data_IF_883956429968
#
_entry.id   IF_883956429968
#
_cell.length_a   1.000
_cell.length_b   1.000
_cell.length_c   1.000
_cell.angle_alpha   90.00
_cell.angle_beta   90.00
_cell.angle_gamma   90.00
#
_symmetry.space_group_name_H-M   'P 1'
#
loop_
_entity.id
_entity.type
_entity.pdbx_description
1 polymer ?
#
# COMPACT_ATOMS: atom_id res chain seq x y z
N UNK A 1 -50.42 -4.54 -39.16
CA UNK A 1 -49.48 -4.97 -38.49
C UNK A 1 -50.08 -4.82 -37.24
N UNK A 2 -49.92 -5.96 -36.24
CA UNK A 2 -50.97 -6.24 -34.89
C UNK A 2 -49.54 -6.06 -33.83
N UNK A 3 -49.48 -5.16 -33.26
CA UNK A 3 -48.26 -5.24 -32.39
C UNK A 3 -48.71 -5.98 -31.03
N UNK A 4 -48.10 -6.88 -30.73
CA UNK A 4 -48.32 -7.71 -29.92
C UNK A 4 -47.62 -7.06 -28.68
N UNK A 5 -48.60 -6.40 -27.20
CA UNK A 5 -48.21 -5.58 -26.48
C UNK A 5 -47.66 -6.85 -25.33
N UNK A 6 -46.93 -6.55 -24.52
CA UNK A 6 -46.29 -7.31 -23.07
C UNK A 6 -47.86 -7.68 -22.48
N UNK A 7 -47.10 -8.83 -21.73
CA UNK A 7 -48.36 -9.06 -20.56
C UNK A 7 -47.70 -8.72 -19.30
N UNK A 8 -48.98 -8.34 -18.20
CA UNK A 8 -48.08 -7.67 -16.47
C UNK A 8 -47.26 -8.40 -16.46
N UNK A 9 -48.10 -10.00 -16.58
CA UNK A 9 -47.24 -10.98 -15.70
C UNK A 9 -45.97 -11.19 -16.12
N UNK A 10 -45.64 -10.92 -17.70
CA UNK A 10 -44.01 -11.52 -18.25
C UNK A 10 -43.22 -10.07 -17.91
N UNK A 11 -43.82 -8.97 -17.46
CA UNK A 11 -42.91 -7.70 -17.08
C UNK A 11 -42.82 -7.94 -15.38
N UNK A 12 -43.69 -8.97 -15.05
CA UNK A 12 -43.67 -8.81 -13.39
C UNK A 12 -42.10 -9.89 -12.73
N UNK A 13 -42.60 -10.97 -13.88
CA UNK A 13 -40.93 -12.04 -13.80
C UNK A 13 -39.78 -11.81 -14.10
N UNK A 14 -39.80 -10.81 -15.51
CA UNK A 14 -38.62 -10.32 -15.79
C UNK A 14 -37.64 -9.36 -14.67
N UNK A 15 -38.49 -8.39 -14.31
CA UNK A 15 -38.42 -7.62 -13.16
C UNK A 15 -37.62 -8.42 -11.18
N UNK A 16 -38.56 -9.31 -11.71
CA UNK A 16 -38.58 -10.35 -10.16
C UNK A 16 -37.09 -10.91 -10.38
N UNK A 17 -36.94 -11.86 -11.65
CA UNK A 17 -35.35 -12.39 -11.79
C UNK A 17 -34.48 -11.13 -11.69
N UNK A 18 -34.64 -10.10 -12.50
CA UNK A 18 -33.20 -8.87 -12.41
C UNK A 18 -33.23 -8.82 -10.92
N UNK A 19 -34.33 -8.29 -9.74
CA UNK A 19 -34.07 -8.73 -8.18
C UNK A 19 -33.34 -9.60 -7.74
N UNK A 20 -33.69 -10.35 -8.15
CA UNK A 20 -32.83 -11.30 -7.66
C UNK A 20 -31.62 -11.73 -7.89
N UNK A 21 -31.02 -11.66 -9.50
CA UNK A 21 -29.68 -11.49 -9.81
C UNK A 21 -28.55 -10.69 -9.13
N UNK A 22 -29.92 -9.28 -9.15
CA UNK A 22 -29.23 -7.76 -8.76
C UNK A 22 -28.26 -8.35 -7.27
N UNK A 23 -29.17 -8.97 -6.45
CA UNK A 23 -28.61 -8.84 -5.01
C UNK A 23 -27.87 -10.27 -4.81
N UNK A 24 -27.76 -10.81 -5.58
CA UNK A 24 -26.47 -12.05 -5.86
C UNK A 24 -25.32 -11.09 -5.78
N UNK A 25 -25.79 -10.52 -7.03
CA UNK A 25 -24.30 -9.80 -7.74
C UNK A 25 -23.62 -9.13 -7.08
N UNK A 26 -24.49 -8.21 -6.21
CA UNK A 26 -23.85 -7.13 -5.06
C UNK A 26 -22.86 -7.33 -4.31
N UNK A 27 -23.00 -8.48 -3.66
CA UNK A 27 -22.49 -8.85 -2.33
C UNK A 27 -21.62 -10.11 -3.20
N UNK A 28 -21.45 -10.79 -4.40
CA UNK A 28 -20.15 -11.42 -4.86
C UNK A 28 -19.21 -10.14 -5.23
N UNK A 29 -19.63 -9.19 -6.28
CA UNK A 29 -18.57 -8.42 -6.41
C UNK A 29 -17.69 -7.52 -5.26
N UNK A 30 -18.74 -6.87 -4.34
CA UNK A 30 -17.74 -6.46 -3.37
C UNK A 30 -16.74 -7.44 -2.69
N UNK A 31 -17.37 -8.67 -2.47
CA UNK A 31 -16.41 -9.58 -2.16
C UNK A 31 -14.82 -9.58 -3.00
N UNK A 32 -15.04 -9.80 -4.60
CA UNK A 32 -13.94 -9.82 -5.40
C UNK A 32 -13.29 -8.59 -5.24
N UNK A 33 -13.66 -7.46 -5.26
CA UNK A 33 -12.88 -5.98 -5.16
C UNK A 33 -12.30 -6.15 -3.95
N UNK A 34 -12.95 -6.24 -2.67
CA UNK A 34 -12.08 -6.39 -1.45
C UNK A 34 -10.73 -6.84 -1.47
N UNK A 35 -11.16 -8.43 -2.22
CA UNK A 35 -9.57 -9.33 -2.42
C UNK A 35 -8.65 -8.97 -3.27
N UNK A 36 -9.36 -8.16 -4.30
CA UNK A 36 -8.60 -7.51 -5.39
C UNK A 36 -8.15 -6.26 -4.49
N UNK A 37 -8.64 -5.49 -3.89
CA UNK A 37 -7.93 -4.35 -3.12
C UNK A 37 -6.53 -5.03 -2.45
N UNK A 38 -7.24 -5.75 -1.37
CA UNK A 38 -5.97 -6.46 -0.64
C UNK A 38 -4.54 -7.65 -1.00
N UNK A 39 -4.95 -7.75 -2.65
CA UNK A 39 -4.08 -8.18 -3.36
C UNK A 39 -3.05 -7.30 -3.69
N UNK A 40 -3.72 -6.43 -4.49
CA UNK A 40 -2.71 -5.27 -5.16
C UNK A 40 -2.08 -4.52 -3.90
N UNK A 41 -1.99 -3.83 -2.67
CA UNK A 41 -1.60 -3.09 -1.61
C UNK A 41 -0.54 -4.30 -1.51
N UNK A 42 -0.82 -5.62 -0.81
CA UNK A 42 0.24 -6.81 -0.85
C UNK A 42 1.38 -6.61 -2.35
N UNK A 43 1.03 -7.10 -3.42
CA UNK A 43 2.02 -6.66 -4.38
C UNK A 43 2.51 -5.36 -4.48
N UNK A 44 2.16 -3.83 -4.28
CA UNK A 44 2.96 -3.08 -4.35
C UNK A 44 4.07 -3.24 -3.32
N UNK A 45 3.62 -3.57 -2.18
CA UNK A 45 4.00 -3.31 -1.26
C UNK A 45 5.53 -4.16 -1.47
N UNK A 46 5.54 -5.64 -1.65
CA UNK A 46 6.22 -6.67 -2.46
C UNK A 46 7.35 -5.55 -3.53
N UNK A 47 6.86 -5.34 -4.62
CA UNK A 47 7.20 -4.53 -5.98
C UNK A 47 8.25 -2.97 -5.14
N UNK A 48 8.13 -2.64 -3.92
CA UNK A 48 8.77 -1.34 -3.17
C UNK A 48 9.97 -1.61 -2.09
N UNK A 49 9.44 -3.18 -1.63
CA UNK A 49 10.45 -3.75 -1.23
C UNK A 49 11.50 -4.42 -1.88
N UNK A 50 11.79 -4.82 -3.07
CA UNK A 50 12.90 -5.61 -4.28
C UNK A 50 12.95 -3.98 -4.82
N UNK A 51 12.55 -3.17 -4.97
CA UNK A 51 13.20 -1.60 -5.37
C UNK A 51 14.19 -0.90 -4.74
N UNK A 52 13.32 -0.97 -3.11
CA UNK A 52 14.54 -0.55 -2.51
C UNK A 52 15.33 -1.15 -1.93
N UNK A 53 15.50 -2.15 -1.97
CA UNK A 53 16.56 -3.31 -1.72
C UNK A 53 17.47 -3.66 -3.16
N UNK A 54 17.32 -3.38 -4.42
CA UNK A 54 17.74 -3.18 -5.35
C UNK A 54 18.14 -1.79 -5.54
N UNK A 55 17.88 -0.44 -4.89
CA UNK A 55 18.35 0.75 -4.66
C UNK A 55 19.92 0.70 -3.86
N UNK A 56 19.39 0.01 -2.46
CA UNK A 56 20.66 -0.28 -1.80
C UNK A 56 22.11 -0.80 -2.23
N UNK A 57 21.80 -2.01 -3.28
CA UNK A 57 22.82 -3.12 -3.71
C UNK A 57 23.57 -2.08 -4.62
N UNK A 58 23.08 -0.86 -5.43
CA UNK A 58 23.67 0.24 -6.37
C UNK A 58 24.78 1.06 -5.62
N UNK A 59 24.74 0.91 -3.73
CA UNK A 59 25.63 1.50 -3.32
C UNK A 59 27.16 0.39 -3.61
N UNK A 60 26.80 -0.82 -3.62
CA UNK A 60 27.95 -1.97 -3.01
C UNK A 60 28.42 -2.16 -4.09
N UNK A 61 27.99 -2.15 -5.56
CA UNK A 61 29.16 -1.76 -6.79
C UNK A 61 29.31 0.00 -7.25
N UNK A 62 29.51 0.69 -6.22
CA UNK A 62 29.89 2.15 -6.54
C UNK A 62 28.87 3.31 -7.27
N UNK A 63 27.31 2.78 -7.54
CA UNK A 63 26.65 3.69 -8.00
C UNK A 63 26.01 4.82 -6.90
N UNK A 64 26.50 6.43 -7.13
CA UNK A 64 26.02 7.02 -6.06
C UNK A 64 24.69 7.83 -6.41
N UNK A 65 24.21 8.00 -7.29
CA UNK A 65 23.00 8.25 -7.54
C UNK A 65 21.77 7.19 -7.44
N UNK A 66 21.10 7.70 -6.61
CA UNK A 66 20.15 6.20 -6.01
C UNK A 66 18.59 7.09 -5.60
N UNK A 67 17.55 6.38 -6.41
CA UNK A 67 16.28 6.58 -6.11
C UNK A 67 15.83 7.79 -6.99
N UNK A 68 16.15 7.59 -8.20
CA UNK A 68 16.05 8.34 -9.30
C UNK A 68 16.65 9.91 -9.30
N UNK A 69 17.91 9.88 -8.38
CA UNK A 69 18.64 11.32 -8.19
C UNK A 69 18.23 12.03 -7.19
N UNK A 70 16.91 11.39 -6.03
CA UNK A 70 16.80 11.98 -4.86
C UNK A 70 17.42 12.16 -4.14
N UNK A 71 18.76 11.19 -3.96
CA UNK A 71 19.47 10.92 -3.01
C UNK A 71 21.14 10.16 -3.45
N UNK A 72 22.54 10.58 -3.04
CA UNK A 72 23.62 9.99 -3.38
C UNK A 72 23.92 9.03 -1.99
N UNK A 73 24.44 8.07 -2.46
CA UNK A 73 25.10 7.18 -1.86
C UNK A 73 25.96 7.90 -0.49
N UNK A 74 27.40 8.85 -1.08
CA UNK A 74 28.15 9.84 -0.77
C UNK A 74 27.18 10.65 0.73
N UNK A 75 26.52 11.48 0.22
CA UNK A 75 24.86 11.83 1.08
C UNK A 75 24.88 11.50 2.73
N UNK A 76 24.17 9.76 2.06
CA UNK A 76 23.69 8.80 3.12
C UNK A 76 25.33 8.40 3.83
N UNK A 77 26.54 8.46 3.36
CA UNK A 77 27.77 8.19 4.13
C UNK A 77 28.08 9.41 4.92
N UNK A 78 27.74 10.42 4.58
CA UNK A 78 28.26 11.88 5.34
C UNK A 78 27.33 12.19 6.35
N UNK A 79 25.77 11.51 6.23
CA UNK A 79 25.20 12.07 7.13
C UNK A 79 24.89 11.00 8.45
N UNK A 80 25.73 9.78 7.86
CA UNK A 80 25.81 8.62 9.19
C UNK A 80 26.62 8.73 9.91
N UNK A 81 28.04 9.36 8.97
CA UNK A 81 29.17 9.79 10.19
C UNK A 81 29.19 10.44 11.11
N UNK A 82 28.42 11.96 10.34
CA UNK A 82 27.45 13.10 11.55
C UNK A 82 26.82 12.84 12.33
N UNK A 83 25.58 12.65 11.92
CA UNK A 83 23.99 11.94 12.78
C UNK A 83 24.28 10.69 13.39
N UNK A 84 24.46 9.59 12.67
CA UNK A 84 24.69 8.62 13.28
C UNK A 84 23.27 7.64 12.21
N UNK A 85 22.53 8.46 12.09
CA UNK A 85 21.30 7.88 11.28
C UNK A 85 20.61 8.85 9.93
N UNK A 86 21.37 8.45 8.95
CA UNK A 86 20.72 8.91 7.76
C UNK A 86 18.72 8.28 7.28
N UNK A 87 18.60 7.78 7.90
CA UNK A 87 17.18 7.23 7.63
C UNK A 87 16.34 7.79 7.18
N UNK A 88 16.24 9.11 8.17
CA UNK A 88 14.92 10.21 7.49
C UNK A 88 15.07 10.56 6.26
N UNK A 89 16.44 10.96 5.99
CA UNK A 89 16.66 11.74 4.50
C UNK A 89 16.38 10.08 3.19
N UNK A 90 16.55 8.97 3.63
CA UNK A 90 16.36 7.82 3.44
C UNK A 90 14.86 7.59 2.71
N UNK A 91 14.02 7.87 3.80
CA UNK A 91 12.74 7.70 3.57
C UNK A 91 12.25 8.86 2.74
N UNK A 92 12.64 9.95 3.05
CA UNK A 92 12.40 11.18 2.39
C UNK A 92 12.13 11.07 0.95
N UNK A 93 13.10 10.25 0.59
CA UNK A 93 14.42 10.17 -0.93
C UNK A 93 13.47 9.04 -1.55
N UNK A 94 13.24 8.08 -1.04
CA UNK A 94 12.15 7.16 -1.60
C UNK A 94 10.96 7.35 -1.61
N UNK A 95 10.03 7.75 -0.97
CA UNK A 95 8.78 8.28 -0.91
C UNK A 95 8.92 9.91 -2.53
N UNK A 96 9.73 10.27 -2.34
CA UNK A 96 9.51 11.21 -3.53
C UNK A 96 9.92 10.89 -4.56
N UNK A 97 10.70 9.43 -4.68
CA UNK A 97 10.97 8.80 -6.13
C UNK A 97 9.31 7.69 -6.68
N UNK A 98 8.99 7.53 -5.07
CA UNK A 98 7.82 6.54 -5.51
C UNK A 98 6.85 7.25 -6.03
N UNK A 99 6.62 8.82 -5.70
CA UNK A 99 5.35 9.37 -6.53
C UNK A 99 5.42 9.44 -7.73
N UNK A 100 3.88 9.03 -7.72
CA UNK A 100 3.47 8.75 -9.25
C UNK A 100 3.78 7.41 -9.64
N UNK A 101 4.46 6.65 -8.88
CA UNK A 101 4.99 4.96 -9.47
C UNK A 101 3.54 3.99 -8.72
N UNK A 102 3.42 4.07 -7.60
CA UNK A 102 2.72 3.22 -6.95
C UNK A 102 0.90 4.12 -6.47
N UNK A 103 0.11 3.38 -6.63
CA UNK A 103 -1.14 4.26 -6.49
C UNK A 103 -1.84 3.12 -5.43
N UNK A 104 -2.28 3.46 -4.13
CA UNK A 104 -3.14 3.38 -2.95
C UNK A 104 -4.30 2.41 -4.02
N UNK A 105 -4.39 1.32 -3.51
CA UNK A 105 -5.96 0.44 -4.31
C UNK A 105 -7.18 0.58 -3.74
N UNK A 106 -6.91 1.58 -2.63
CA UNK A 106 -8.08 1.60 -1.48
C UNK A 106 -8.45 3.01 -1.73
N UNK A 107 -7.71 3.87 -2.75
CA UNK A 107 -7.96 5.44 -2.92
C UNK A 107 -7.09 6.12 -2.05
N UNK A 108 -7.29 7.60 -1.97
CA UNK A 108 -7.33 8.33 -0.77
C UNK A 108 -8.14 8.09 0.38
N UNK A 109 -7.10 8.34 1.42
CA UNK A 109 -7.85 7.89 2.78
C UNK A 109 -8.37 9.50 3.79
N UNK A 110 -9.18 9.16 4.57
CA UNK A 110 -9.50 9.69 5.57
C UNK A 110 -8.54 10.86 6.37
N UNK A 111 -7.12 10.56 6.24
CA UNK A 111 -6.21 11.65 6.52
C UNK A 111 -5.32 12.76 6.30
N UNK A 112 -5.92 13.01 4.60
CA UNK A 112 -5.37 14.04 4.00
C UNK A 112 -4.50 13.79 2.71
N UNK A 113 -4.12 12.37 3.07
CA UNK A 113 -3.12 12.17 2.10
C UNK A 113 -3.94 11.66 1.07
N UNK A 114 -3.06 11.96 -0.39
CA UNK A 114 -3.07 11.43 -1.68
C UNK A 114 -3.70 10.13 -2.09
N UNK A 115 -3.40 9.83 -3.26
CA UNK A 115 -3.73 7.89 -3.66
C UNK A 115 -2.07 7.52 -3.90
N UNK A 116 -1.27 8.41 -2.98
CA UNK A 116 0.17 7.50 -3.49
C UNK A 116 0.27 6.21 -2.61
N UNK A 117 0.87 5.49 -3.15
CA UNK A 117 0.67 4.32 -3.00
C UNK A 117 2.17 3.89 -1.85
N UNK A 118 2.89 4.98 -1.41
CA UNK A 118 3.95 5.05 -0.27
C UNK A 118 3.80 6.24 0.02
N UNK A 119 4.62 6.34 1.90
CA UNK A 119 4.53 7.29 2.13
C UNK A 119 5.49 6.95 3.69
N UNK A 120 6.32 7.87 4.21
CA UNK A 120 6.73 8.13 5.23
C UNK A 120 5.92 8.03 6.84
N UNK A 121 6.18 7.15 7.65
CA UNK A 121 5.32 7.33 8.52
C UNK A 121 4.12 6.20 8.98
N UNK A 122 3.62 7.14 10.01
CA UNK A 122 1.98 5.64 9.78
C UNK A 122 2.28 4.64 11.05
N UNK A 123 1.16 4.31 11.69
CA UNK A 123 0.91 3.82 12.64
C UNK A 123 0.69 1.90 12.30
N UNK A 124 0.41 2.02 11.34
CA UNK A 124 -0.78 0.68 10.60
C UNK A 124 -1.79 0.29 11.01
N UNK A 125 -2.73 1.96 11.17
CA UNK A 125 -4.32 1.98 11.93
C UNK A 125 -5.31 2.12 10.14
N UNK A 126 -6.21 2.15 10.29
CA UNK A 126 -7.22 2.15 9.57
C UNK A 126 -7.03 3.44 8.25
N UNK A 127 -6.39 4.30 8.72
CA UNK A 127 -5.83 5.39 8.12
C UNK A 127 -4.84 5.49 6.92
N UNK A 128 -4.44 4.34 7.07
CA UNK A 128 -2.75 4.10 6.45
C UNK A 128 -2.80 2.07 5.86
N UNK A 129 -4.33 2.18 5.33
CA UNK A 129 -4.92 0.93 4.50
C UNK A 129 -4.40 1.38 3.18
N UNK A 130 -3.78 0.14 2.97
CA UNK A 130 -3.35 -0.02 1.12
C UNK A 130 -1.81 0.73 1.26
N UNK A 131 -1.71 1.68 2.07
CA UNK A 131 -0.15 2.44 2.21
C UNK A 131 1.03 1.17 2.22
N UNK A 132 2.12 1.47 1.56
CA UNK A 132 3.48 0.90 2.15
C UNK A 132 4.35 2.02 3.00
N UNK A 133 4.03 2.01 3.90
CA UNK A 133 4.45 2.91 5.11
C UNK A 133 6.38 2.33 5.75
N UNK A 134 6.88 3.07 5.18
CA UNK A 134 8.29 3.51 5.11
C UNK A 134 8.83 4.01 6.80
N UNK A 135 9.13 3.58 7.90
CA UNK A 135 9.73 3.98 8.75
C UNK A 135 11.10 3.93 8.92
N UNK A 136 11.35 4.51 10.02
CA UNK A 136 13.17 4.97 10.48
C UNK A 136 13.36 4.71 11.82
N UNK A 137 14.59 3.66 12.57
CA UNK A 137 14.30 3.78 13.82
C UNK A 137 16.07 2.87 14.40
N UNK A 138 16.57 3.07 14.93
CA UNK A 138 17.65 2.61 15.43
C UNK A 138 18.76 2.08 14.09
N UNK A 139 18.63 3.32 13.54
CA UNK A 139 19.59 2.61 12.02
C UNK A 139 19.18 1.01 10.89
N UNK A 140 17.77 1.07 11.20
CA UNK A 140 17.64 0.29 10.31
C UNK A 140 15.69 0.82 9.87
N UNK A 141 16.14 0.80 8.60
CA UNK A 141 14.46 0.76 7.96
C UNK A 141 13.65 -0.42 8.05
N UNK A 142 12.21 -0.16 7.90
CA UNK A 142 11.74 -1.23 7.69
C UNK A 142 10.35 -0.82 6.80
N UNK A 143 9.67 -1.30 5.75
CA UNK A 143 8.40 -1.05 5.28
C UNK A 143 7.15 -2.38 5.58
N UNK A 144 6.77 -1.62 5.78
CA UNK A 144 4.79 -2.24 6.53
C UNK A 144 4.26 -1.86 5.41
N UNK A 145 3.17 -2.61 5.25
CA UNK A 145 1.63 -2.27 4.56
C UNK A 145 0.52 -3.09 5.63
N UNK A 146 -0.28 -2.07 5.40
CA UNK A 146 -1.90 -2.82 5.88
C UNK A 146 -3.12 -3.02 4.82
N UNK A 147 -2.98 -4.05 5.02
CA UNK A 147 -3.89 -4.93 3.66
C UNK A 147 -5.59 -5.12 4.03
N UNK A 148 -5.76 -4.97 5.20
CA UNK A 148 -7.19 -5.31 5.38
C UNK A 148 -7.49 -3.81 6.66
N UNK A 149 -9.07 -3.84 6.92
CA UNK A 149 -9.41 -2.88 8.10
C UNK A 149 -9.43 -4.35 8.83
N UNK A 150 -9.06 -3.49 10.18
CA UNK A 150 -8.95 -4.23 11.32
C UNK A 150 -11.21 -3.88 12.35
N UNK A 151 -11.28 -5.25 12.17
CA UNK A 151 -12.64 -5.61 12.75
C UNK A 151 -12.92 -5.33 14.05
N UNK A 152 -11.76 -4.95 14.79
CA UNK A 152 -12.13 -4.93 16.36
C UNK A 152 -11.49 -4.23 16.77
N UNK A 153 -11.87 -2.67 17.38
CA UNK A 153 -10.68 -1.86 18.16
C UNK A 153 -10.41 -2.38 19.40
N UNK A 154 -8.85 -2.52 19.97
CA UNK A 154 -7.82 -1.39 19.16
C UNK A 154 -6.80 -2.50 18.00
N UNK A 155 -6.76 -1.80 16.51
CA UNK A 155 -6.31 -2.35 16.43
C UNK A 155 -4.57 -2.63 16.08
N UNK A 156 -4.11 -1.38 17.66
CA UNK A 156 -3.17 -1.00 18.26
C UNK A 156 -3.10 -2.34 19.34
N UNK A 157 -2.41 -3.68 18.35
CA UNK A 157 -1.65 -4.17 19.52
C UNK A 157 -0.51 -4.10 19.10
N UNK A 158 0.17 -4.64 20.49
CA UNK A 158 1.64 -3.70 21.12
C UNK A 158 2.34 -3.31 19.75
N UNK A 159 3.00 -2.16 19.77
CA UNK A 159 3.81 -1.15 19.23
C UNK A 159 4.79 -1.53 18.19
N UNK A 160 4.80 -2.76 18.13
CA UNK A 160 5.94 -3.76 18.09
C UNK A 160 5.96 -5.46 17.57
N UNK A 161 4.88 -5.72 17.57
CA UNK A 161 4.27 -7.19 17.58
C UNK A 161 3.96 -7.15 15.86
N UNK A 162 5.14 -7.61 15.14
CA UNK A 162 5.04 -8.02 13.82
C UNK A 162 3.89 -9.05 13.34
N UNK A 163 3.40 -9.52 14.16
CA UNK A 163 2.62 -11.08 13.79
C UNK A 163 1.01 -10.57 13.96
N UNK A 164 0.84 -9.49 13.56
CA UNK A 164 -0.55 -9.59 12.86
C UNK A 164 -0.95 -9.73 11.49
N UNK A 165 -1.90 -10.77 11.60
CA UNK A 165 -2.00 -11.35 10.05
C UNK A 165 -2.70 -10.60 9.23
N UNK A 166 -2.93 -9.05 9.02
CA UNK A 166 -2.86 -8.11 8.04
C UNK A 166 -2.25 -6.79 7.66
N UNK A 167 -0.62 -7.24 8.28
CA UNK A 167 0.40 -6.37 7.92
C UNK A 167 1.15 -6.82 7.03
N UNK A 168 1.85 -6.87 6.63
CA UNK A 168 3.42 -7.34 5.69
C UNK A 168 4.40 -6.61 6.12
N UNK A 169 5.47 -7.21 6.60
CA UNK A 169 6.65 -6.59 6.94
C UNK A 169 7.78 -6.63 5.56
N UNK A 170 8.62 -5.90 5.54
CA UNK A 170 10.07 -5.78 4.76
C UNK A 170 11.22 -5.30 5.27
N UNK A 171 12.03 -5.69 6.12
CA UNK A 171 13.18 -5.09 6.87
C UNK A 171 14.40 -4.58 5.58
N UNK A 172 14.84 -3.27 5.80
CA UNK A 172 15.81 -2.57 4.44
C UNK A 172 17.03 -2.47 5.47
N UNK A 173 17.82 -3.17 5.25
CA UNK A 173 19.34 -2.94 5.43
C UNK A 173 20.64 -1.94 4.45
N UNK A 174 20.79 -1.07 5.23
CA UNK A 174 21.43 -0.25 4.36
C UNK A 174 23.16 -0.19 4.54
N UNK A 175 23.48 -1.01 5.26
CA UNK A 175 24.87 -0.94 5.57
C UNK A 175 25.40 -2.28 5.24
N UNK A 176 26.88 -2.58 5.02
CA UNK A 176 27.07 -4.00 4.39
C UNK A 176 27.35 -5.00 6.16
#
# INVERSE_FOLDING_TARGET
MKRNGFTLIELLVVVAIIGILAAVGVVAYNGYTSSAKKNAAKSNHKTVCKWVSAEAKKIEIGIDSLFDGQITASSILSDYNSSGNPMGKITQAIVKAANGKFKNPYGANYSGFGDEGVKEGGWGNDRDLGYTLLNAGGGVGYARTNISTCTKLPCNGDKWNNTKPNIEVCLIKWYP
#
